data_IF_019925572470
#
_entry.id   IF_019925572470
#
_cell.length_a   1.000
_cell.length_b   1.000
_cell.length_c   1.000
_cell.angle_alpha   90.00
_cell.angle_beta   90.00
_cell.angle_gamma   90.00
#
_symmetry.space_group_name_H-M   'P 1'
#
loop_
_entity.id
_entity.type
_entity.pdbx_description
1 polymer ?
#
# COMPACT_ATOMS: atom_id res chain seq x y z
N UNK A 1 -10.13 -5.20 4.57
CA UNK A 1 -9.02 -3.89 4.43
C UNK A 1 -9.05 -3.26 5.95
N UNK A 2 -10.36 -2.14 6.25
CA UNK A 2 -10.07 -1.21 6.71
C UNK A 2 -9.89 -2.08 8.74
N UNK A 3 -10.13 -3.22 8.81
CA UNK A 3 -9.90 -3.63 9.72
C UNK A 3 -8.54 -4.40 10.18
N UNK A 4 -7.66 -4.75 8.90
CA UNK A 4 -6.24 -5.04 9.12
C UNK A 4 -5.56 -3.50 9.38
N UNK A 5 -6.24 -2.44 8.40
CA UNK A 5 -5.30 -1.17 8.67
C UNK A 5 -5.52 -0.85 10.32
N UNK A 6 -6.59 -0.85 10.88
CA UNK A 6 -6.98 -0.79 12.48
C UNK A 6 -6.30 -1.35 13.18
N UNK A 7 -5.82 -2.72 12.91
CA UNK A 7 -5.02 -3.42 13.92
C UNK A 7 -3.18 -3.03 13.63
N UNK A 8 -2.86 -3.07 12.39
CA UNK A 8 -1.28 -2.15 12.35
C UNK A 8 -1.61 -0.80 13.10
N UNK A 9 -2.59 -0.33 12.71
CA UNK A 9 -2.08 0.87 13.96
C UNK A 9 -2.27 0.70 15.21
N UNK A 10 -3.26 -0.15 15.88
CA UNK A 10 -3.23 -0.27 16.99
C UNK A 10 -2.30 -0.75 18.04
N UNK A 11 -1.37 -1.48 16.99
CA UNK A 11 0.28 -2.06 17.01
C UNK A 11 1.26 -1.23 16.67
N UNK A 12 0.43 -0.20 16.53
CA UNK A 12 1.78 1.37 16.71
C UNK A 12 2.51 1.68 15.19
N UNK A 13 2.05 0.52 14.26
CA UNK A 13 2.61 0.55 13.15
C UNK A 13 1.97 2.35 12.24
N UNK A 14 2.79 2.73 11.18
CA UNK A 14 2.88 3.75 10.17
C UNK A 14 2.28 3.03 9.12
N UNK A 15 1.04 3.24 8.95
CA UNK A 15 0.22 2.85 7.35
C UNK A 15 0.01 3.61 5.97
N UNK A 16 0.98 3.18 5.31
CA UNK A 16 0.61 3.57 3.80
C UNK A 16 0.16 2.77 2.82
N UNK A 17 -1.29 2.94 2.43
CA UNK A 17 -1.75 2.65 1.48
C UNK A 17 -1.43 2.60 -0.04
N UNK A 18 -1.14 1.47 -0.98
CA UNK A 18 -1.18 1.87 -2.39
C UNK A 18 -2.13 1.04 -3.38
N UNK A 19 -1.97 1.86 -4.42
CA UNK A 19 -2.72 0.86 -5.25
C UNK A 19 -2.81 1.40 -6.87
N UNK A 20 -2.76 0.54 -7.58
CA UNK A 20 -2.40 1.21 -9.05
C UNK A 20 -3.80 0.89 -9.97
N UNK A 21 -4.86 1.28 -8.94
CA UNK A 21 -6.36 1.39 -9.33
C UNK A 21 -6.78 2.95 -8.74
N UNK A 22 -7.85 3.13 -10.42
CA UNK A 22 -7.84 4.40 -9.86
C UNK A 22 -8.72 4.76 -8.75
N UNK A 23 -8.76 4.85 -7.75
CA UNK A 23 -9.61 5.35 -6.34
C UNK A 23 -11.06 5.88 -7.27
N UNK A 24 -12.10 4.96 -6.85
CA UNK A 24 -13.91 5.28 -7.01
C UNK A 24 -13.73 6.52 -5.99
N UNK A 25 -14.67 7.28 -6.56
CA UNK A 25 -15.36 8.58 -5.71
C UNK A 25 -16.43 8.01 -4.29
N UNK A 26 -16.75 6.97 -4.43
CA UNK A 26 -17.17 6.56 -3.25
C UNK A 26 -16.38 5.38 -3.04
N UNK A 27 -15.06 5.82 -2.93
CA UNK A 27 -14.01 5.10 -1.68
C UNK A 27 -14.37 5.77 -0.41
N UNK A 28 -14.09 4.83 0.89
CA UNK A 28 -13.30 5.70 1.71
C UNK A 28 -12.16 6.41 2.08
N UNK A 29 -12.29 6.92 2.52
CA UNK A 29 -11.46 8.26 3.16
C UNK A 29 -10.37 7.91 3.82
N UNK A 30 -9.24 7.25 3.22
CA UNK A 30 -8.27 6.60 4.86
C UNK A 30 -8.06 7.77 4.99
N UNK A 31 -7.61 8.94 4.36
CA UNK A 31 -7.11 10.13 5.43
C UNK A 31 -7.82 10.43 6.73
N UNK A 32 -8.92 10.18 6.98
CA UNK A 32 -9.76 10.26 7.70
C UNK A 32 -9.22 8.87 9.64
N UNK A 33 -8.48 8.70 8.59
CA UNK A 33 -7.76 7.49 9.63
C UNK A 33 -6.36 7.61 10.04
N UNK A 34 -6.28 8.55 9.58
CA UNK A 34 -4.57 8.79 9.19
C UNK A 34 -3.50 7.75 8.35
N UNK A 35 -4.31 7.46 7.36
CA UNK A 35 -3.16 6.07 6.41
C UNK A 35 -3.26 7.46 5.43
N UNK A 36 -1.83 7.20 4.68
CA UNK A 36 -1.14 7.93 3.86
C UNK A 36 -2.02 7.09 2.28
N UNK A 37 -2.59 7.63 1.63
CA UNK A 37 -2.87 6.83 0.36
C UNK A 37 -1.90 7.50 -0.96
N UNK A 38 -1.33 6.30 -1.31
CA UNK A 38 -0.05 6.69 -2.82
C UNK A 38 -0.88 5.73 -4.37
N UNK A 39 -0.59 6.63 -5.28
CA UNK A 39 -1.24 5.76 -6.24
C UNK A 39 0.29 5.84 -7.12
N UNK A 40 -0.16 4.15 -7.57
CA UNK A 40 1.51 3.25 -8.33
C UNK A 40 1.02 3.21 -9.62
N UNK A 41 1.89 2.97 -10.12
CA UNK A 41 1.75 2.48 -11.66
C UNK A 41 2.26 0.86 -11.88
N UNK A 42 1.45 -0.24 -12.59
CA UNK A 42 1.61 -1.04 -13.13
C UNK A 42 2.49 -1.15 -13.69
N UNK A 43 3.92 -1.77 -13.94
CA UNK A 43 5.18 -2.48 -14.76
C UNK A 43 5.96 -1.33 -14.79
N UNK A 44 6.09 -0.50 -13.81
CA UNK A 44 6.88 0.98 -13.85
C UNK A 44 7.60 1.11 -12.89
N UNK A 45 9.18 1.82 -13.12
CA UNK A 45 10.57 1.66 -12.09
C UNK A 45 9.90 2.46 -10.59
N UNK A 46 8.80 3.17 -11.42
CA UNK A 46 8.33 4.34 -10.01
C UNK A 46 8.39 3.90 -8.45
N UNK A 47 7.61 2.56 -8.67
CA UNK A 47 6.69 1.69 -7.67
C UNK A 47 8.20 1.17 -6.88
N UNK A 48 9.50 0.98 -7.84
CA UNK A 48 11.09 0.69 -6.77
C UNK A 48 11.55 1.63 -6.25
N UNK A 49 11.38 2.82 -7.17
CA UNK A 49 11.87 3.98 -6.35
C UNK A 49 11.16 4.83 -5.30
N UNK A 50 9.57 4.43 -5.16
CA UNK A 50 8.80 4.58 -4.35
C UNK A 50 9.14 3.89 -2.67
N UNK A 51 9.40 2.04 -3.00
CA UNK A 51 9.70 1.74 -2.19
C UNK A 51 11.02 1.69 -1.20
N UNK A 52 11.70 1.94 -2.32
CA UNK A 52 13.59 2.29 -1.51
C UNK A 52 13.50 3.71 -0.39
N UNK A 53 12.71 4.74 -1.43
CA UNK A 53 12.03 5.78 -0.49
C UNK A 53 11.14 5.91 0.84
N UNK A 54 10.26 5.09 0.45
CA UNK A 54 9.35 4.71 1.57
C UNK A 54 10.28 3.62 3.14
N UNK A 55 11.07 3.23 2.42
CA UNK A 55 12.12 1.91 3.43
C UNK A 55 10.90 1.32 4.36
N UNK A 56 9.66 0.52 3.70
CA UNK A 56 8.68 0.08 4.90
C UNK A 56 9.06 -1.48 5.25
N UNK A 57 9.04 -1.44 6.70
CA UNK A 57 9.28 -3.05 7.30
C UNK A 57 8.82 -3.64 7.07
N UNK A 58 7.66 -3.36 6.40
CA UNK A 58 6.64 -4.70 6.50
C UNK A 58 5.75 -4.42 5.16
N UNK A 59 5.61 -5.29 4.41
CA UNK A 59 4.65 -5.34 2.82
C UNK A 59 3.56 -6.19 3.31
N UNK A 60 2.10 -6.07 2.86
CA UNK A 60 1.18 -7.04 3.13
C UNK A 60 0.44 -6.35 1.53
N UNK A 61 -0.03 -7.28 1.12
CA UNK A 61 -0.96 -7.20 -0.39
C UNK A 61 -2.22 -7.87 0.43
N UNK A 62 -3.10 -7.35 -0.70
CA UNK A 62 -4.86 -7.56 0.44
C UNK A 62 -4.95 -8.78 -0.99
N UNK A 63 -4.46 -8.81 -2.08
CA UNK A 63 -5.11 -9.43 -3.55
C UNK A 63 -3.98 -10.19 -3.65
N UNK A 64 -4.07 -11.30 -4.26
CA UNK A 64 -3.14 -12.35 -4.55
C UNK A 64 -2.62 -11.69 -6.17
N UNK A 65 -3.00 -11.28 -7.02
CA UNK A 65 -3.00 -10.89 -8.05
C UNK A 65 -2.14 -9.28 -7.75
N UNK A 66 -1.93 -8.61 -7.00
CA UNK A 66 -0.96 -7.13 -6.22
C UNK A 66 0.71 -8.33 -6.01
N UNK A 67 0.28 -9.09 -5.35
CA UNK A 67 1.44 -9.49 -4.76
C UNK A 67 2.35 -9.99 -5.93
N UNK A 68 1.41 -10.98 -7.31
CA UNK A 68 2.05 -11.79 -8.31
C UNK A 68 3.12 -10.23 -8.86
N UNK A 69 2.30 -9.31 -8.96
CA UNK A 69 2.82 -8.15 -9.91
C UNK A 69 4.05 -7.45 -9.28
N UNK A 70 3.56 -7.49 -7.69
CA UNK A 70 4.93 -6.81 -6.84
C UNK A 70 5.40 -7.24 -6.03
N UNK A 71 5.26 -8.56 -5.72
CA UNK A 71 6.09 -9.12 -5.13
C UNK A 71 7.13 -9.79 -4.97
N UNK A 72 8.08 -9.77 -5.96
CA UNK A 72 9.43 -10.01 -6.63
C UNK A 72 9.94 -8.74 -6.68
N UNK A 73 9.41 -7.29 -6.46
CA UNK A 73 9.93 -6.34 -6.32
C UNK A 73 10.13 -5.84 -4.65
N UNK A 74 9.29 -6.42 -3.69
CA UNK A 74 9.59 -6.34 -2.52
C UNK A 74 10.41 -6.85 -2.03
N UNK A 75 10.93 -7.96 -2.72
CA UNK A 75 12.00 -9.03 -2.08
C UNK A 75 13.49 -9.02 -2.24
N UNK A 76 13.09 -7.88 -2.97
CA UNK A 76 15.29 -7.36 -3.27
C UNK A 76 15.08 -6.72 -2.22
#
# INVERSE_FOLDING_TARGET
MLQIIEQFQNLQFQVTFVSPAIKPETAFDLSTINVLEKSIELNHDSFDAFLLSLSPEIVLFDRFLMEEQFGWRVAQ
#
